data_IF_617528462807
#
_entry.id   IF_617528462807
#
_cell.length_a   1.000
_cell.length_b   1.000
_cell.length_c   1.000
_cell.angle_alpha   90.00
_cell.angle_beta   90.00
_cell.angle_gamma   90.00
#
_symmetry.space_group_name_H-M   'P 1'
#
loop_
_entity.id
_entity.type
_entity.pdbx_description
1 polymer ?
#
# COMPACT_ATOMS: atom_id res chain seq x y z
N UNK A 1 -8.89 -6.22 10.62
CA UNK A 1 -8.61 -5.12 10.10
C UNK A 1 -7.31 -4.55 10.86
N UNK A 2 -6.41 -4.04 9.30
CA UNK A 2 -5.39 -3.32 9.74
C UNK A 2 -5.26 -2.01 10.27
N UNK A 3 -4.95 -1.59 11.53
CA UNK A 3 -5.42 -0.52 12.35
C UNK A 3 -4.05 0.53 12.59
N UNK A 4 -4.24 2.20 12.74
CA UNK A 4 -3.43 2.82 12.28
C UNK A 4 -2.54 2.48 13.67
N UNK A 5 -2.89 1.71 14.88
CA UNK A 5 -1.56 1.53 15.87
C UNK A 5 -0.43 0.34 15.33
N UNK A 6 -1.37 -0.55 14.71
CA UNK A 6 0.04 -1.15 13.33
C UNK A 6 0.70 -0.88 12.85
N UNK A 7 0.26 0.93 11.95
CA UNK A 7 0.94 1.26 11.14
C UNK A 7 2.12 2.22 11.96
N UNK A 8 1.99 2.65 12.68
CA UNK A 8 2.88 3.51 13.90
C UNK A 8 3.90 2.53 13.90
N UNK A 9 3.68 1.59 14.74
CA UNK A 9 4.68 0.18 15.07
C UNK A 9 5.60 -0.12 13.77
N UNK A 10 4.74 -0.70 12.28
CA UNK A 10 5.75 -0.61 10.95
C UNK A 10 7.01 0.10 11.14
N UNK A 11 5.92 1.29 10.81
CA UNK A 11 7.10 2.68 11.11
C UNK A 11 8.20 2.65 11.83
N UNK A 12 7.81 2.67 13.39
CA UNK A 12 9.09 2.40 14.48
C UNK A 12 9.84 1.27 13.61
N UNK A 13 9.25 0.15 14.00
CA UNK A 13 10.29 -1.16 13.93
C UNK A 13 10.76 -1.09 12.77
N UNK A 14 10.03 -1.28 11.20
CA UNK A 14 10.94 -1.76 9.87
C UNK A 14 12.20 0.19 9.39
N UNK A 15 11.15 0.91 9.75
CA UNK A 15 11.75 1.93 8.85
C UNK A 15 12.14 3.42 9.71
N UNK A 16 12.96 3.37 11.08
CA UNK A 16 12.74 4.11 12.20
C UNK A 16 13.32 5.68 11.20
N UNK A 17 14.12 5.44 10.20
CA UNK A 17 14.55 6.74 9.82
C UNK A 17 13.96 7.35 9.22
N UNK A 18 12.35 7.25 8.81
CA UNK A 18 11.14 7.66 8.36
C UNK A 18 10.02 8.02 9.36
N UNK A 19 10.14 7.50 10.28
CA UNK A 19 9.40 7.73 11.46
C UNK A 19 8.53 9.00 11.69
N UNK A 20 9.92 10.15 11.65
CA UNK A 20 9.50 11.61 12.01
C UNK A 20 8.42 12.06 10.42
N UNK A 21 9.19 11.85 9.61
CA UNK A 21 8.31 12.25 8.34
C UNK A 21 6.75 11.74 8.31
N UNK A 22 7.02 10.21 8.73
CA UNK A 22 5.39 9.78 9.00
C UNK A 22 4.27 10.21 10.00
N UNK A 23 4.98 10.43 10.80
CA UNK A 23 4.32 11.65 12.40
C UNK A 23 3.78 12.76 11.64
N UNK A 24 4.83 13.57 10.77
CA UNK A 24 4.58 14.58 10.70
C UNK A 24 2.93 15.16 9.33
N UNK A 25 2.77 13.82 9.00
CA UNK A 25 1.76 13.81 7.68
C UNK A 25 0.71 14.66 8.14
N UNK A 26 -0.23 15.53 7.17
CA UNK A 26 -1.14 16.17 7.92
C UNK A 26 -2.58 15.29 7.95
N UNK A 27 -2.72 14.04 7.66
CA UNK A 27 -3.99 13.60 6.93
C UNK A 27 -3.64 11.96 7.37
N UNK A 28 -4.73 11.37 7.64
CA UNK A 28 -5.23 9.43 7.91
C UNK A 28 -5.05 9.39 6.43
N UNK A 29 -5.40 9.89 5.22
CA UNK A 29 -5.22 9.24 3.54
C UNK A 29 -3.99 9.35 3.54
N UNK A 30 -2.41 10.02 3.66
CA UNK A 30 -1.45 9.60 3.25
C UNK A 30 -0.68 8.54 4.30
N UNK A 31 -1.12 8.62 5.76
CA UNK A 31 -0.70 7.34 6.56
C UNK A 31 -0.80 5.94 5.83
N UNK A 32 -1.96 6.30 5.52
CA UNK A 32 -2.93 4.90 4.54
C UNK A 32 -2.09 4.13 3.04
N UNK A 33 -1.63 5.74 2.94
CA UNK A 33 -0.98 5.52 1.62
C UNK A 33 0.47 4.53 2.18
N UNK A 34 1.23 4.92 2.78
CA UNK A 34 2.18 4.12 4.12
C UNK A 34 2.04 3.10 4.41
N UNK A 35 1.08 2.90 4.85
CA UNK A 35 0.41 2.00 5.57
C UNK A 35 0.33 0.17 4.55
N UNK A 36 -0.44 0.49 3.38
CA UNK A 36 -0.24 -0.48 2.56
C UNK A 36 0.94 -1.15 2.21
N UNK A 37 2.01 -0.31 2.29
CA UNK A 37 3.39 -0.70 1.94
C UNK A 37 3.55 -1.94 3.65
N UNK A 38 3.48 -1.02 4.68
CA UNK A 38 4.04 -1.92 5.84
C UNK A 38 3.28 -2.96 5.82
N UNK A 39 1.58 -3.07 5.32
CA UNK A 39 0.98 -4.25 5.84
C UNK A 39 1.38 -4.87 4.42
N UNK A 40 2.01 -5.11 3.57
CA UNK A 40 3.15 -6.07 1.92
C UNK A 40 4.01 -6.19 3.06
N UNK A 41 4.81 -5.23 3.44
CA UNK A 41 6.12 -5.85 3.95
C UNK A 41 5.99 -6.91 4.94
N UNK A 42 5.04 -6.93 5.76
CA UNK A 42 4.95 -7.57 7.56
C UNK A 42 3.99 -9.05 7.29
N UNK A 43 3.25 -8.98 5.82
CA UNK A 43 2.56 -10.18 5.81
C UNK A 43 2.84 -11.18 4.19
N UNK A 44 3.72 -9.84 3.54
CA UNK A 44 3.36 -10.38 1.97
C UNK A 44 2.30 -10.33 1.30
N UNK A 45 1.89 -11.19 0.21
CA UNK A 45 0.59 -11.24 -0.05
C UNK A 45 0.52 -9.99 -1.49
N UNK A 46 -1.09 -10.19 -1.59
CA UNK A 46 -1.76 -9.47 -2.56
C UNK A 46 -2.54 -8.14 -1.81
N UNK A 47 -2.39 -6.80 -2.54
CA UNK A 47 -2.92 -5.40 -1.56
C UNK A 47 -4.03 -5.44 -3.23
N UNK A 48 -5.18 -4.69 -2.53
CA UNK A 48 -5.89 -4.30 -3.94
C UNK A 48 -7.08 -3.33 -2.56
N UNK A 49 -7.32 -2.09 -3.56
CA UNK A 49 -8.51 -1.28 -2.70
C UNK A 49 -9.62 -2.13 -2.91
N UNK A 50 -10.85 -1.32 -1.67
CA UNK A 50 -11.91 -1.83 -1.60
C UNK A 50 -12.66 -1.74 -3.05
N UNK A 51 -12.70 -0.89 -4.10
CA UNK A 51 -13.37 -1.21 -4.83
C UNK A 51 -12.69 -1.81 -6.12
N UNK A 52 -11.81 -2.55 -5.60
CA UNK A 52 -11.47 -3.92 -6.93
C UNK A 52 -12.27 -4.87 -6.70
N UNK A 53 -12.51 -6.11 -8.02
CA UNK A 53 -13.19 -6.79 -7.84
C UNK A 53 -12.16 -7.83 -8.57
N UNK A 54 -12.25 -9.21 -7.63
CA UNK A 54 -11.89 -10.65 -8.74
C UNK A 54 -12.49 -11.13 -9.39
N UNK A 55 -12.50 -10.84 -10.56
CA UNK A 55 -12.85 -11.58 -11.32
C UNK A 55 -12.56 -13.11 -12.27
N UNK A 56 -10.81 -13.38 -12.24
CA UNK A 56 -11.12 -14.39 -12.75
C UNK A 56 -9.56 -14.78 -11.43
N UNK A 57 -8.88 -16.28 -11.33
CA UNK A 57 -8.47 -16.08 -10.47
C UNK A 57 -7.20 -16.41 -11.23
N UNK A 58 -5.94 -15.65 -10.62
CA UNK A 58 -4.67 -15.02 -11.63
C UNK A 58 -3.51 -15.93 -10.80
N UNK A 59 -3.45 -16.36 -9.78
CA UNK A 59 -2.52 -17.16 -8.88
C UNK A 59 -1.25 -17.33 -8.99
N UNK A 60 -1.41 -18.57 -9.91
CA UNK A 60 -0.72 -19.14 -11.10
C UNK A 60 0.71 -18.27 -11.86
N UNK A 61 0.18 -17.42 -12.00
CA UNK A 61 0.67 -16.15 -12.91
C UNK A 61 1.51 -15.27 -11.96
N UNK A 62 1.44 -15.41 -10.77
CA UNK A 62 2.27 -14.04 -10.19
C UNK A 62 3.76 -14.23 -10.38
N UNK A 63 4.32 -13.56 -10.51
CA UNK A 63 5.96 -13.58 -10.82
C UNK A 63 7.31 -13.82 -9.73
N UNK A 64 6.48 -13.99 -7.98
CA UNK A 64 7.03 -13.46 -7.23
C UNK A 64 8.35 -13.08 -6.91
N UNK A 65 7.69 -11.59 -7.11
CA UNK A 65 8.40 -10.37 -6.96
C UNK A 65 7.59 -9.67 -6.41
N UNK A 66 8.05 -8.23 -6.30
CA UNK A 66 6.99 -6.83 -6.33
C UNK A 66 6.63 -6.89 -8.01
N UNK A 67 4.69 -6.49 -7.96
CA UNK A 67 4.41 -5.78 -9.44
C UNK A 67 3.60 -5.39 -9.21
N UNK A 68 3.44 -4.13 -9.47
CA UNK A 68 2.37 -3.15 -9.46
C UNK A 68 1.75 -3.18 -10.49
N UNK A 69 0.06 -2.58 -10.06
CA UNK A 69 -1.17 -2.32 -10.99
C UNK A 69 -0.91 -1.37 -11.88
N UNK A 70 -1.01 -1.37 -13.44
CA UNK A 70 -0.67 -0.37 -13.86
C UNK A 70 -1.74 -0.33 -15.12
N UNK A 71 -2.56 0.87 -14.33
CA UNK A 71 -3.50 1.56 -15.31
C UNK A 71 -3.08 2.24 -16.63
N UNK A 72 -4.12 1.79 -17.98
CA UNK A 72 -4.07 2.38 -19.11
C UNK A 72 -4.91 3.35 -19.27
N UNK A 73 -5.50 3.75 -18.51
CA UNK A 73 -6.20 4.73 -18.62
C UNK A 73 -5.39 6.42 -18.58
N UNK A 74 -5.20 6.69 -19.49
CA UNK A 74 -4.87 7.90 -20.04
C UNK A 74 -6.00 9.64 -19.51
N UNK A 75 -5.97 9.54 -18.37
CA UNK A 75 -6.25 10.53 -17.99
C UNK A 75 -6.72 11.75 -18.98
N UNK A 76 -7.75 12.69 -18.86
CA UNK A 76 -8.37 14.05 -20.06
C UNK A 76 -6.46 14.63 -19.63
N UNK A 77 -5.93 14.84 -20.37
CA UNK A 77 -4.92 15.99 -20.61
C UNK A 77 -5.08 17.19 -20.23
N UNK A 78 -4.58 17.84 -18.82
CA UNK A 78 -4.79 18.87 -18.53
C UNK A 78 -4.28 20.39 -19.45
N UNK A 79 -5.15 21.13 -19.59
CA UNK A 79 -4.48 21.95 -20.50
C UNK A 79 -3.50 22.65 -20.42
#
# INVERSE_FOLDING_TARGET
VWRDQNLTECMRQEFPEFLNGFLALPGGIERSDIGRYCALYQQGGIYADLDYEVRTNFYAELPGRIVFGRSTFAGPQQP
#
